data_IF_031690493349
#
_entry.id   IF_031690493349
#
_cell.length_a   1.000
_cell.length_b   1.000
_cell.length_c   1.000
_cell.angle_alpha   90.00
_cell.angle_beta   90.00
_cell.angle_gamma   90.00
#
_symmetry.space_group_name_H-M   'P 1'
#
loop_
_entity.id
_entity.type
_entity.pdbx_description
1 polymer ?
#
# COMPACT_ATOMS: atom_id res chain seq x y z
N UNK A 1 -44.86 6.62 -24.91
CA UNK A 1 -43.46 6.25 -25.07
C UNK A 1 -42.61 7.55 -24.18
N UNK A 2 -42.17 6.47 -22.84
CA UNK A 2 -41.64 7.23 -21.95
C UNK A 2 -39.89 6.85 -21.93
N UNK A 3 -39.35 8.13 -21.53
CA UNK A 3 -37.79 7.88 -21.77
C UNK A 3 -37.26 7.03 -21.39
N UNK A 4 -35.90 6.66 -21.80
CA UNK A 4 -33.96 6.71 -21.71
C UNK A 4 -34.17 5.98 -20.34
N UNK A 5 -33.44 4.65 -20.11
CA UNK A 5 -32.81 4.12 -19.09
C UNK A 5 -31.41 4.25 -19.52
N UNK A 6 -31.32 5.57 -18.82
CA UNK A 6 -29.60 5.65 -18.51
C UNK A 6 -28.99 4.74 -17.57
N UNK A 7 -28.60 3.72 -18.31
CA UNK A 7 -27.61 3.09 -17.39
C UNK A 7 -26.30 4.12 -16.73
N UNK A 8 -26.36 4.14 -15.29
CA UNK A 8 -25.40 4.65 -14.54
C UNK A 8 -24.39 3.70 -14.68
N UNK A 9 -23.52 3.49 -15.18
CA UNK A 9 -22.20 2.85 -15.21
C UNK A 9 -21.51 3.32 -13.42
N UNK A 10 -21.21 2.66 -12.45
CA UNK A 10 -20.65 2.84 -11.62
C UNK A 10 -19.56 2.39 -11.94
N UNK A 11 -18.60 3.57 -11.66
CA UNK A 11 -17.01 3.56 -12.12
C UNK A 11 -16.36 2.41 -11.32
N UNK A 12 -16.91 0.60 -11.31
CA UNK A 12 -16.45 0.49 -10.13
C UNK A 12 -15.09 0.34 -9.65
N UNK A 13 -14.58 0.24 -8.67
CA UNK A 13 -13.11 0.17 -8.83
C UNK A 13 -12.60 -0.84 -8.68
N UNK A 14 -11.49 -0.99 -10.04
CA UNK A 14 -11.03 -2.52 -9.76
C UNK A 14 -10.08 -2.86 -8.98
N UNK A 15 -10.42 -3.96 -8.54
CA UNK A 15 -9.97 -5.18 -7.44
C UNK A 15 -8.80 -5.46 -8.49
N UNK A 16 -7.74 -5.52 -7.74
CA UNK A 16 -6.26 -5.72 -8.11
C UNK A 16 -6.14 -7.01 -7.04
N UNK A 17 -5.86 -8.20 -7.61
CA UNK A 17 -6.11 -9.24 -6.84
C UNK A 17 -4.39 -9.35 -7.29
N UNK A 18 -3.00 -10.00 -6.00
CA UNK A 18 -2.16 -10.16 -6.10
C UNK A 18 -1.75 -11.68 -6.49
N UNK A 19 -2.71 -12.47 -6.10
CA UNK A 19 -2.80 -14.12 -6.39
C UNK A 19 -2.61 -14.26 -7.81
N UNK A 20 -3.16 -13.21 -8.59
CA UNK A 20 -2.89 -14.13 -10.19
C UNK A 20 -1.97 -12.82 -10.78
N UNK A 21 -1.30 -12.40 -9.92
CA UNK A 21 0.33 -11.26 -10.23
C UNK A 21 1.35 -12.25 -10.80
N UNK A 22 2.94 -11.43 -10.83
CA UNK A 22 3.87 -12.23 -10.72
C UNK A 22 4.68 -11.89 -9.36
N UNK A 23 3.71 -11.62 -8.25
CA UNK A 23 4.29 -11.56 -7.17
C UNK A 23 5.21 -12.70 -6.45
N UNK A 24 6.02 -12.48 -5.56
CA UNK A 24 6.83 -13.80 -4.73
C UNK A 24 5.74 -14.13 -3.87
N UNK A 25 6.22 -15.89 -3.55
CA UNK A 25 5.19 -16.31 -3.25
C UNK A 25 5.93 -16.27 -1.60
N UNK A 26 7.03 -15.71 -1.41
CA UNK A 26 8.14 -15.56 -0.37
C UNK A 26 7.66 -14.07 0.13
N UNK A 27 6.56 -13.79 1.11
CA UNK A 27 5.56 -12.80 1.29
C UNK A 27 6.57 -11.85 2.22
N UNK A 28 7.23 -12.64 3.25
CA UNK A 28 8.31 -12.15 3.83
C UNK A 28 10.06 -11.77 3.48
N UNK A 29 10.12 -11.91 2.09
CA UNK A 29 11.04 -11.35 1.05
C UNK A 29 10.30 -10.00 0.71
N UNK A 30 8.92 -10.38 0.17
CA UNK A 30 8.41 -9.13 -0.41
C UNK A 30 8.20 -7.77 0.15
N UNK A 31 7.60 -8.16 1.41
CA UNK A 31 7.13 -7.34 2.54
C UNK A 31 8.30 -6.44 2.86
N UNK A 32 9.83 -7.30 3.28
CA UNK A 32 11.04 -6.58 3.44
C UNK A 32 11.34 -5.66 2.08
N UNK A 33 11.14 -5.88 0.89
CA UNK A 33 11.51 -5.27 -0.57
C UNK A 33 10.17 -4.15 -0.38
N UNK A 34 9.28 -4.15 -0.01
CA UNK A 34 7.93 -2.93 0.36
C UNK A 34 8.64 -2.05 1.46
N UNK A 35 8.78 -2.78 2.48
CA UNK A 35 9.52 -2.11 3.66
C UNK A 35 11.03 -0.76 3.54
N UNK A 36 11.69 -1.78 2.43
CA UNK A 36 13.11 -1.05 2.05
C UNK A 36 12.18 0.74 0.90
N UNK A 37 11.51 -0.02 0.17
CA UNK A 37 11.07 1.07 -0.40
C UNK A 37 10.38 2.00 0.22
N UNK A 38 9.39 2.13 1.05
CA UNK A 38 8.94 2.90 1.91
C UNK A 38 9.66 3.48 2.39
N UNK A 39 10.82 2.70 3.12
CA UNK A 39 12.33 4.05 3.71
C UNK A 39 12.74 4.68 2.59
N UNK A 40 13.23 4.21 1.38
CA UNK A 40 13.85 5.19 0.73
C UNK A 40 13.07 6.73 -0.38
N UNK A 41 11.61 5.87 -0.13
CA UNK A 41 10.95 6.68 -0.31
C UNK A 41 10.77 7.86 0.94
N UNK A 42 10.38 7.49 1.61
CA UNK A 42 10.45 8.39 3.04
C UNK A 42 12.09 9.63 3.21
N UNK A 43 13.05 8.86 3.21
CA UNK A 43 14.39 9.11 3.49
C UNK A 43 14.71 10.22 1.67
N UNK A 44 14.03 10.05 1.24
CA UNK A 44 14.43 10.96 -0.13
C UNK A 44 13.39 12.40 0.12
N UNK A 45 12.16 12.15 0.35
CA UNK A 45 11.78 13.24 0.87
C UNK A 45 11.61 14.69 2.26
N UNK A 46 12.68 13.49 3.00
CA UNK A 46 12.80 14.41 4.06
C UNK A 46 14.11 14.14 4.17
N UNK A 47 14.81 13.47 5.25
CA UNK A 47 15.91 12.82 5.41
C UNK A 47 15.96 11.21 6.03
N UNK A 48 16.82 10.55 6.13
CA UNK A 48 17.35 9.59 6.96
C UNK A 48 16.58 9.54 8.55
N UNK A 49 15.56 8.76 9.00
CA UNK A 49 14.82 8.88 9.97
C UNK A 49 14.43 7.77 10.52
N UNK A 50 14.70 6.74 12.17
CA UNK A 50 14.88 6.10 12.90
C UNK A 50 12.74 5.71 12.76
N UNK A 51 12.22 6.92 12.86
CA UNK A 51 10.83 6.49 12.63
C UNK A 51 9.95 6.16 10.90
N UNK A 52 11.09 6.74 10.11
CA UNK A 52 10.49 5.65 8.38
C UNK A 52 10.86 4.24 8.88
N UNK A 53 12.13 4.11 8.95
CA UNK A 53 12.13 2.65 9.28
C UNK A 53 11.21 2.05 10.31
N UNK A 54 10.40 2.43 11.44
CA UNK A 54 9.48 1.68 12.46
C UNK A 54 8.13 1.66 11.62
N UNK A 55 7.78 3.12 10.75
CA UNK A 55 6.44 2.57 10.38
C UNK A 55 6.54 1.70 9.13
N UNK A 56 7.66 1.66 8.21
CA UNK A 56 7.90 0.29 7.01
C UNK A 56 8.24 -0.91 7.57
N UNK A 57 8.58 -1.08 8.75
CA UNK A 57 8.29 -2.40 9.73
C UNK A 57 6.95 -2.72 9.80
N UNK A 58 6.17 -1.67 10.25
CA UNK A 58 4.96 -2.07 11.10
C UNK A 58 4.27 -2.12 9.28
N UNK A 59 4.08 -1.46 8.50
CA UNK A 59 3.98 -1.76 6.83
C UNK A 59 3.77 -3.43 6.70
N UNK A 60 4.88 -3.59 6.42
CA UNK A 60 5.88 -4.86 6.53
C UNK A 60 4.99 -5.67 7.36
N UNK A 61 4.90 -5.74 8.27
CA UNK A 61 3.88 -6.68 9.45
C UNK A 61 2.22 -6.94 8.60
N UNK A 62 1.91 -5.82 8.74
CA UNK A 62 0.80 -6.04 7.87
C UNK A 62 0.26 -6.39 6.92
N UNK A 63 0.96 -6.28 5.85
CA UNK A 63 1.41 -6.85 4.83
C UNK A 63 1.26 -8.63 4.88
N UNK A 64 2.55 -8.87 5.74
CA UNK A 64 2.67 -10.48 5.68
C UNK A 64 1.19 -11.11 6.70
N UNK A 65 0.75 -10.40 7.29
CA UNK A 65 -0.62 -10.74 8.07
C UNK A 65 -1.45 -10.97 7.20
N UNK A 66 -1.53 -9.96 6.47
CA UNK A 66 -3.00 -9.87 5.01
C UNK A 66 -2.30 -11.25 4.59
N UNK A 67 -1.38 -11.58 4.05
CA UNK A 67 -1.10 -12.49 2.91
C UNK A 67 -1.09 -13.93 3.46
N UNK A 68 -0.85 -13.97 4.63
CA UNK A 68 -1.00 -15.13 5.68
C UNK A 68 -2.25 -15.84 5.64
N UNK A 69 -2.89 -14.91 5.57
CA UNK A 69 -4.34 -15.06 6.11
C UNK A 69 -5.03 -15.37 5.01
N UNK A 70 -4.49 -15.11 3.48
CA UNK A 70 -5.36 -15.60 2.45
C UNK A 70 -5.74 -14.22 1.78
N UNK A 71 -5.26 -12.81 2.50
CA UNK A 71 -5.80 -11.71 1.56
C UNK A 71 -4.66 -10.91 0.48
N UNK A 72 -5.50 -11.14 -0.55
CA UNK A 72 -4.65 -10.93 -1.91
C UNK A 72 -5.16 -9.42 -2.46
N UNK A 73 -6.34 -8.93 -2.56
CA UNK A 73 -6.88 -7.57 -2.79
C UNK A 73 -5.87 -6.58 -2.32
N UNK A 74 -5.13 -5.86 -3.47
CA UNK A 74 -4.52 -4.61 -2.88
C UNK A 74 -5.06 -3.42 -2.15
N UNK A 75 -6.55 -3.12 -2.19
CA UNK A 75 -7.14 -2.54 -1.45
C UNK A 75 -7.20 -2.77 -0.23
N UNK A 76 -7.88 -3.79 -0.12
CA UNK A 76 -7.75 -4.25 1.74
C UNK A 76 -6.65 -4.61 2.30
N UNK A 77 -5.43 -5.02 1.60
CA UNK A 77 -4.36 -4.87 2.17
C UNK A 77 -3.81 -3.49 2.40
N UNK A 78 -3.91 -2.30 1.80
CA UNK A 78 -4.03 -1.09 1.59
C UNK A 78 -4.57 -0.55 2.90
N UNK A 79 -5.77 -0.90 3.07
CA UNK A 79 -6.87 -0.59 3.82
C UNK A 79 -6.37 -0.91 5.45
N UNK A 80 -5.25 -2.18 5.27
CA UNK A 80 -5.03 -2.89 7.03
C UNK A 80 -3.85 -2.54 7.24
N UNK A 81 -2.72 -2.09 6.17
CA UNK A 81 -1.58 -1.07 6.47
C UNK A 81 -1.88 0.30 6.97
N UNK A 82 -3.08 1.01 6.46
CA UNK A 82 -3.56 2.01 6.88
C UNK A 82 -4.17 2.29 8.60
N UNK A 83 -4.91 1.15 8.43
CA UNK A 83 -5.53 1.18 10.17
C UNK A 83 -4.42 0.54 11.10
N UNK A 84 -3.09 -0.36 10.95
CA UNK A 84 -3.00 -0.24 11.21
C UNK A 84 -1.54 0.25 12.02
N UNK A 85 -1.14 1.28 11.11
CA UNK A 85 -0.11 2.64 11.11
C UNK A 85 -0.99 3.58 11.87
N UNK A 86 -2.85 3.77 11.36
CA UNK A 86 -3.34 4.76 12.23
C UNK A 86 -3.40 4.31 13.87
N UNK A 87 -3.73 3.21 13.96
CA UNK A 87 -3.64 2.41 15.42
C UNK A 87 -2.55 2.95 16.29
N UNK A 88 -1.38 2.60 15.60
CA UNK A 88 -0.15 2.98 16.42
C UNK A 88 0.49 4.22 16.31
N UNK A 89 -0.53 5.40 15.43
CA UNK A 89 0.32 6.67 15.28
C UNK A 89 0.64 7.33 16.19
N UNK A 90 0.47 6.97 17.62
CA UNK A 90 1.08 7.93 18.76
C UNK A 90 2.99 7.50 18.81
N UNK A 91 2.77 6.53 18.07
CA UNK A 91 4.27 5.81 18.24
C UNK A 91 5.18 6.79 17.49
N UNK A 92 4.66 7.21 16.36
CA UNK A 92 5.11 8.05 15.42
C UNK A 92 4.80 9.67 15.13
N UNK A 93 4.17 10.12 14.98
CA UNK A 93 3.47 11.37 14.85
C UNK A 93 4.30 12.49 16.00
N UNK A 94 5.00 11.77 16.96
CA UNK A 94 6.00 13.19 16.67
C UNK A 94 7.01 13.61 16.25
N UNK A 95 7.75 12.80 14.97
CA UNK A 95 8.74 12.46 14.61
C UNK A 95 8.47 12.41 12.54
N UNK A 96 7.27 12.23 12.80
CA UNK A 96 6.35 11.63 11.25
C UNK A 96 6.18 12.75 10.42
N UNK A 97 6.71 13.23 9.29
CA UNK A 97 6.08 14.35 8.51
C UNK A 97 4.96 13.83 7.35
N UNK A 98 4.57 12.32 7.57
CA UNK A 98 3.37 11.90 6.66
C UNK A 98 2.27 11.35 7.84
N UNK A 99 1.09 11.01 7.21
CA UNK A 99 0.47 10.03 7.65
C UNK A 99 -0.04 8.74 7.37
N UNK A 100 -0.73 8.28 8.05
CA UNK A 100 -0.75 6.22 8.03
C UNK A 100 -1.54 6.10 6.53
N UNK A 101 -2.48 6.86 6.03
CA UNK A 101 -2.62 6.30 4.98
C UNK A 101 -1.91 6.78 3.63
N UNK A 102 -1.34 7.68 3.26
CA UNK A 102 -0.67 8.31 2.62
C UNK A 102 0.91 7.03 2.38
N UNK A 103 1.11 6.39 3.28
CA UNK A 103 1.82 5.20 3.26
C UNK A 103 1.43 4.38 2.98
N UNK A 104 0.11 4.09 3.01
CA UNK A 104 -0.77 2.73 2.67
C UNK A 104 -1.16 2.90 1.08
N UNK A 105 -1.20 4.26 1.13
CA UNK A 105 -1.56 4.70 -0.50
C UNK A 105 -0.24 4.10 -1.67
N UNK A 106 0.97 4.75 -0.89
CA UNK A 106 2.46 4.44 -1.42
C UNK A 106 2.23 2.41 -1.78
N UNK A 107 2.35 1.86 -0.62
CA UNK A 107 2.18 0.27 -0.41
C UNK A 107 1.09 -0.07 -1.23
N UNK A 108 -0.13 0.59 -1.74
CA UNK A 108 -0.81 0.33 -3.07
C UNK A 108 -0.14 0.03 -3.99
N UNK A 109 0.70 1.35 -4.59
CA UNK A 109 1.20 1.68 -5.70
C UNK A 109 2.39 0.87 -5.90
N UNK A 110 3.20 0.82 -4.96
CA UNK A 110 4.13 -0.40 -5.14
C UNK A 110 3.75 -1.65 -5.26
N UNK A 111 2.85 -2.35 -4.85
CA UNK A 111 2.08 -3.61 -5.01
C UNK A 111 1.58 -4.09 -6.38
N UNK A 112 0.76 -2.93 -6.91
CA UNK A 112 0.18 -2.63 -8.29
C UNK A 112 1.41 -2.72 -9.30
N UNK A 113 2.92 -1.98 -9.18
CA UNK A 113 3.65 -2.05 -10.26
C UNK A 113 4.59 -3.01 -9.97
N UNK A 114 4.71 -3.62 -8.85
CA UNK A 114 4.90 -5.45 -8.82
C UNK A 114 4.69 -6.74 -8.86
N UNK A 115 3.25 -6.91 -9.06
CA UNK A 115 2.45 -7.08 -9.40
C UNK A 115 2.24 -7.39 -11.08
N UNK A 116 2.44 -6.04 -11.90
CA UNK A 116 2.77 -5.92 -13.27
C UNK A 116 1.23 -5.53 -13.63
N UNK A 117 0.67 -5.18 -13.22
CA UNK A 117 -0.67 -4.13 -13.50
C UNK A 117 0.03 -2.71 -13.77
N UNK A 118 -0.67 -1.70 -14.70
CA UNK A 118 -0.28 -0.47 -14.82
C UNK A 118 -0.64 0.00 -13.63
N UNK A 119 0.30 1.02 -13.02
CA UNK A 119 0.04 2.02 -11.74
C UNK A 119 -0.92 3.26 -12.23
N UNK A 120 -1.34 4.11 -11.50
CA UNK A 120 -1.62 5.64 -11.62
C UNK A 120 -0.38 6.59 -11.83
N UNK A 121 -0.46 7.38 -13.06
CA UNK A 121 0.70 8.10 -13.33
C UNK A 121 0.63 9.16 -12.07
N UNK A 122 0.10 9.43 -10.92
CA UNK A 122 0.22 10.34 -10.10
C UNK A 122 1.02 9.54 -9.17
N UNK A 123 1.60 8.26 -8.81
CA UNK A 123 2.43 7.79 -7.92
C UNK A 123 3.30 8.51 -7.33
N UNK A 124 3.98 8.88 -6.38
CA UNK A 124 5.61 8.85 -6.14
C UNK A 124 6.47 7.76 -6.70
N UNK A 125 7.68 8.40 -6.66
CA UNK A 125 8.64 7.24 -7.43
C UNK A 125 8.93 5.69 -6.57
N UNK A 126 8.44 4.72 -7.22
CA UNK A 126 8.64 3.76 -6.46
C UNK A 126 10.50 2.99 -6.56
N UNK A 127 10.65 2.95 -5.48
CA UNK A 127 12.08 2.22 -5.24
C UNK A 127 12.70 1.31 -5.17
#
# INVERSE_FOLDING_TARGET
MFSDASSSGSAGVQSIDLAGGKMNDNHDEEGQLMANSVIAWLDSEWIPQEVHVQMANSAKKSYIDCRESNTSDVMDIMMQISNDLDENWAKYNDDAFINAWDIGNYCSDYLIKKSGYEGCECSPEIF
#
